data_IF_849069754011
#
_entry.id   IF_849069754011
#
_cell.length_a   1.000
_cell.length_b   1.000
_cell.length_c   1.000
_cell.angle_alpha   90.00
_cell.angle_beta   90.00
_cell.angle_gamma   90.00
#
_symmetry.space_group_name_H-M   'P 1'
#
loop_
_entity.id
_entity.type
_entity.pdbx_description
1 polymer ?
#
# COMPACT_ATOMS: atom_id res chain seq x y z
N UNK A 1 4.37 -9.44 -20.77
CA UNK A 1 4.10 -10.35 -19.70
C UNK A 1 2.60 -9.93 -19.28
N UNK A 2 2.16 -10.80 -19.49
CA UNK A 2 -0.11 -10.95 -18.84
C UNK A 2 0.15 -10.39 -17.08
N UNK A 3 0.20 -9.12 -17.13
CA UNK A 3 -0.25 -8.96 -15.40
C UNK A 3 -1.55 -9.53 -15.12
N UNK A 4 -1.13 -10.75 -14.40
CA UNK A 4 -2.38 -11.65 -13.73
C UNK A 4 -2.73 -10.20 -12.65
N UNK A 5 -3.72 -9.83 -12.62
CA UNK A 5 -3.89 -9.44 -11.77
C UNK A 5 -4.09 -9.88 -10.34
N UNK A 6 -3.71 -9.15 -9.36
CA UNK A 6 -3.53 -10.06 -8.06
C UNK A 6 -5.10 -10.33 -7.55
N UNK A 7 -5.37 -11.93 -7.08
CA UNK A 7 -7.03 -12.13 -6.36
C UNK A 7 -7.09 -11.19 -5.39
N UNK A 8 -8.17 -10.72 -5.59
CA UNK A 8 -8.83 -10.14 -4.66
C UNK A 8 -8.83 -10.23 -2.96
N UNK A 9 -7.86 -9.78 -2.27
CA UNK A 9 -8.06 -10.27 -1.01
C UNK A 9 -9.20 -10.51 -0.16
N UNK A 10 -9.67 -11.22 0.59
CA UNK A 10 -11.18 -12.02 1.41
C UNK A 10 -10.88 -10.39 3.04
N UNK A 11 -9.74 -10.08 2.96
CA UNK A 11 -9.72 -9.30 4.44
C UNK A 11 -8.71 -8.15 3.91
N UNK A 12 -9.23 -7.04 3.95
CA UNK A 12 -8.65 -5.27 4.11
C UNK A 12 -7.36 -5.47 4.71
N UNK A 13 -7.12 -5.91 6.14
CA UNK A 13 -6.03 -5.95 6.99
C UNK A 13 -5.14 -6.61 6.69
N UNK A 14 -4.18 -7.54 5.32
CA UNK A 14 -3.43 -8.37 5.65
C UNK A 14 -2.63 -8.40 4.53
N UNK A 15 -1.85 -9.61 4.84
CA UNK A 15 -0.21 -9.66 3.95
C UNK A 15 -0.70 -9.57 2.47
N UNK A 16 -1.92 -10.04 1.96
CA UNK A 16 -2.24 -10.04 0.33
C UNK A 16 -2.98 -8.46 -0.10
N UNK A 17 -3.25 -7.95 0.76
CA UNK A 17 -3.63 -6.66 0.78
C UNK A 17 -2.61 -5.70 0.64
N UNK A 18 -1.47 -5.72 1.65
CA UNK A 18 -0.44 -4.63 1.42
C UNK A 18 0.44 -5.33 0.20
N UNK A 19 0.25 -6.09 -0.44
CA UNK A 19 0.65 -6.61 -1.65
C UNK A 19 0.12 -6.00 -2.98
N UNK A 20 -1.55 -6.05 -2.58
CA UNK A 20 -2.54 -5.66 -3.93
C UNK A 20 -2.16 -3.91 -3.63
N UNK A 21 -1.60 -3.44 -2.87
CA UNK A 21 -1.57 -1.94 -2.78
C UNK A 21 -0.40 -1.19 -3.20
N UNK A 22 0.92 -2.08 -4.02
CA UNK A 22 2.45 -1.98 -3.96
C UNK A 22 2.90 -2.20 -3.53
N UNK A 23 3.35 -3.11 -2.06
CA UNK A 23 4.54 -3.56 -1.57
C UNK A 23 4.74 -4.86 -1.64
N UNK A 24 5.87 -5.20 -1.56
CA UNK A 24 6.71 -6.09 -2.34
C UNK A 24 6.61 -7.39 -0.83
N UNK A 25 6.57 -8.67 -0.92
CA UNK A 25 6.26 -9.45 -0.25
C UNK A 25 7.48 -9.40 0.96
N UNK A 26 8.72 -9.38 1.28
CA UNK A 26 9.55 -8.63 2.04
C UNK A 26 8.99 -7.60 2.85
N UNK A 27 8.73 -6.78 2.58
CA UNK A 27 8.20 -6.01 2.85
C UNK A 27 6.79 -5.71 3.76
N UNK A 28 5.87 -6.39 3.08
CA UNK A 28 4.82 -6.66 3.74
C UNK A 28 4.80 -7.54 4.75
N UNK A 29 5.91 -8.67 5.02
CA UNK A 29 5.71 -9.30 6.18
C UNK A 29 6.35 -8.13 7.16
N UNK A 30 7.16 -7.87 6.91
CA UNK A 30 7.80 -6.22 7.52
C UNK A 30 6.44 -5.80 8.73
N UNK A 31 5.48 -5.18 7.39
CA UNK A 31 4.55 -4.36 7.84
C UNK A 31 3.83 -4.85 8.97
N UNK A 32 3.33 -5.97 8.30
CA UNK A 32 2.52 -6.76 8.98
C UNK A 32 2.65 -7.53 10.41
N UNK A 33 3.71 -7.93 10.50
CA UNK A 33 4.26 -8.38 11.77
C UNK A 33 4.50 -6.91 12.54
N UNK A 34 4.51 -6.43 12.30
CA UNK A 34 4.48 -4.96 13.17
C UNK A 34 3.16 -4.47 13.85
N UNK A 35 2.30 -4.86 12.67
CA UNK A 35 0.68 -4.59 13.07
C UNK A 35 0.29 -5.47 13.67
N UNK A 36 0.86 -6.87 14.03
CA UNK A 36 0.20 -8.16 14.45
C UNK A 36 0.84 -7.74 15.96
N UNK A 37 1.91 -7.40 16.60
CA UNK A 37 2.30 -7.33 17.24
C UNK A 37 1.15 -6.14 18.40
N UNK A 38 1.10 -4.97 17.56
CA UNK A 38 0.53 -3.78 18.26
C UNK A 38 -0.74 -3.44 17.97
N UNK A 39 -1.66 -4.52 17.25
CA UNK A 39 -3.04 -3.82 16.77
C UNK A 39 -3.68 -4.14 18.49
N UNK A 40 -4.71 -3.67 18.96
CA UNK A 40 -5.43 -2.90 19.75
C UNK A 40 -6.55 -4.15 19.27
N UNK A 41 -7.38 -4.40 20.17
CA UNK A 41 -8.80 -5.23 19.66
C UNK A 41 -9.98 -4.14 19.71
N UNK A 42 -9.82 -3.46 18.64
CA UNK A 42 -10.90 -2.95 18.02
C UNK A 42 -12.60 -3.17 18.14
N UNK A 43 -13.27 -2.20 18.41
CA UNK A 43 -14.98 -3.29 18.19
C UNK A 43 -15.46 -2.81 17.01
N UNK A 44 -14.57 -1.54 16.41
CA UNK A 44 -15.65 -0.77 14.97
C UNK A 44 -14.15 -1.25 14.21
N UNK A 45 -15.15 -1.95 12.85
CA UNK A 45 -14.17 -2.12 11.46
C UNK A 45 -13.39 -0.69 11.07
N UNK A 46 -13.97 -0.02 10.56
CA UNK A 46 -13.59 1.83 10.07
C UNK A 46 -12.16 2.07 11.18
N UNK A 47 -12.06 2.56 12.18
CA UNK A 47 -10.99 1.92 12.91
C UNK A 47 -10.00 1.31 13.24
N UNK A 48 -10.52 -0.24 12.78
CA UNK A 48 -9.42 -1.40 12.68
C UNK A 48 -8.43 -0.92 11.18
N UNK A 49 -8.94 0.21 9.98
CA UNK A 49 -8.35 0.37 9.29
C UNK A 49 -7.74 1.13 8.77
N UNK A 50 -8.05 2.40 9.55
CA UNK A 50 -7.23 3.18 10.00
C UNK A 50 -6.01 2.67 10.95
N UNK A 51 -6.24 2.42 11.81
CA UNK A 51 -5.19 1.65 12.54
C UNK A 51 -3.75 0.70 11.91
N UNK A 52 -4.65 0.31 10.82
CA UNK A 52 -3.66 -0.51 9.89
C UNK A 52 -2.85 0.41 9.08
N UNK A 53 -3.35 1.64 8.46
CA UNK A 53 -2.87 2.14 7.65
C UNK A 53 -2.72 3.63 8.28
N UNK A 54 -2.39 3.24 9.77
CA UNK A 54 -0.92 4.13 10.47
C UNK A 54 0.32 3.34 10.23
N UNK A 55 0.20 2.31 10.56
CA UNK A 55 1.57 1.46 9.90
C UNK A 55 2.23 1.29 8.62
N UNK A 56 1.18 1.35 7.64
CA UNK A 56 1.82 1.57 6.44
C UNK A 56 2.38 3.01 6.22
N UNK A 57 1.98 4.06 6.44
CA UNK A 57 2.27 5.50 6.76
C UNK A 57 3.77 5.17 7.10
N UNK A 58 3.50 4.89 9.01
CA UNK A 58 4.94 4.53 9.57
C UNK A 58 6.13 4.14 8.89
N UNK A 59 5.98 3.08 8.16
CA UNK A 59 6.71 2.54 6.96
C UNK A 59 7.47 3.48 6.10
N UNK A 60 6.17 4.22 5.10
CA UNK A 60 6.45 5.09 4.23
C UNK A 60 6.96 6.19 4.47
N UNK A 61 7.39 7.11 5.88
CA UNK A 61 7.97 7.83 6.33
C UNK A 61 8.90 7.61 6.36
N UNK A 62 9.75 6.53 6.51
CA UNK A 62 10.88 6.05 6.88
C UNK A 62 11.87 6.35 5.62
N UNK A 63 11.05 6.70 4.11
CA UNK A 63 11.41 6.92 3.17
C UNK A 63 13.03 8.65 3.07
N UNK A 64 12.85 8.98 4.15
CA UNK A 64 13.58 10.01 4.72
C UNK A 64 14.84 9.77 5.55
N UNK A 65 15.42 8.27 5.64
CA UNK A 65 16.07 8.19 6.62
C UNK A 65 17.00 7.40 5.58
N UNK A 66 18.87 7.70 6.06
CA UNK A 66 19.65 6.98 5.07
C UNK A 66 19.85 5.46 4.90
N UNK A 67 18.75 4.82 5.15
CA UNK A 67 18.62 3.38 5.39
C UNK A 67 18.02 2.97 3.61
N UNK A 68 17.10 3.84 3.94
CA UNK A 68 16.12 3.98 2.48
C UNK A 68 16.38 4.99 1.67
N UNK A 69 17.26 5.84 1.21
CA UNK A 69 17.85 7.22 0.71
C UNK A 69 18.30 5.87 -0.71
N UNK A 70 17.97 6.00 -1.79
CA UNK A 70 18.87 6.14 -3.04
C UNK A 70 18.93 7.55 -3.64
N UNK A 71 20.31 6.92 -4.58
CA UNK A 71 20.47 8.10 -5.80
C UNK A 71 19.64 8.17 -7.18
N UNK A 72 18.54 7.89 -6.67
CA UNK A 72 17.25 8.32 -7.63
C UNK A 72 15.76 8.11 -7.00
N UNK A 73 14.77 8.46 -7.14
CA UNK A 73 13.10 8.34 -6.90
C UNK A 73 13.12 6.77 -6.73
N UNK A 74 13.79 5.90 -8.24
CA UNK A 74 13.48 4.43 -8.34
C UNK A 74 13.92 3.57 -7.47
N UNK A 75 15.38 3.92 -7.05
CA UNK A 75 16.35 3.37 -6.18
C UNK A 75 15.86 3.32 -4.60
N UNK A 76 15.06 4.36 -4.68
CA UNK A 76 14.73 4.71 -2.67
C UNK A 76 13.45 4.10 -2.92
N UNK A 77 12.73 3.88 -3.90
CA UNK A 77 11.57 3.30 -3.72
C UNK A 77 11.57 1.72 -3.81
N UNK A 78 12.84 1.06 -4.62
CA UNK A 78 13.37 -0.37 -3.94
C UNK A 78 13.74 -0.30 -3.19
N UNK A 79 14.02 0.40 -2.60
CA UNK A 79 14.78 0.12 -0.76
C UNK A 79 13.62 0.07 0.21
N UNK A 80 12.63 1.17 -0.03
CA UNK A 80 11.33 1.06 0.59
C UNK A 80 10.48 -0.35 0.18
N UNK A 81 10.72 -1.06 -0.43
CA UNK A 81 10.28 -2.42 -0.93
C UNK A 81 8.85 -1.95 -1.60
N UNK A 82 8.59 -0.96 -2.51
CA UNK A 82 7.40 -0.85 -3.14
C UNK A 82 7.67 -1.58 -4.48
N UNK A 83 6.65 -2.08 -5.31
CA UNK A 83 6.90 -3.08 -6.04
C UNK A 83 6.94 -2.41 -7.30
N UNK A 84 7.69 -2.74 -8.36
CA UNK A 84 8.12 -2.23 -9.53
C UNK A 84 6.88 -1.99 -10.51
N UNK A 85 5.39 -2.36 -10.41
CA UNK A 85 4.24 -1.88 -11.16
C UNK A 85 4.30 -0.37 -10.46
N UNK A 86 4.26 -0.56 -9.13
CA UNK A 86 3.46 0.77 -8.74
C UNK A 86 4.72 1.62 -8.98
N UNK A 87 5.76 1.70 -8.84
CA UNK A 87 7.33 2.33 -8.99
C UNK A 87 6.71 2.63 -10.71
N UNK A 88 6.70 2.03 -11.45
CA UNK A 88 6.44 2.22 -13.05
C UNK A 88 5.25 3.36 -13.05
N UNK A 89 4.24 3.27 -12.65
CA UNK A 89 2.83 3.94 -12.07
C UNK A 89 3.68 5.73 -11.75
N UNK A 90 3.92 5.43 -10.52
CA UNK A 90 4.49 7.14 -9.86
C UNK A 90 5.30 7.73 -11.12
N UNK A 91 6.29 6.76 -11.71
CA UNK A 91 7.00 7.61 -12.32
C UNK A 91 6.58 7.33 -13.96
N UNK A 92 5.40 7.47 -14.37
CA UNK A 92 5.10 7.62 -15.78
C UNK A 92 5.36 9.10 -16.10
N UNK A 93 6.30 9.55 -17.28
CA UNK A 93 6.64 10.79 -17.99
C UNK A 93 5.39 11.49 -18.13
N UNK A 94 4.12 10.69 -18.21
CA UNK A 94 3.28 11.49 -18.82
C UNK A 94 2.54 12.22 -17.52
N UNK A 95 2.66 11.53 -16.49
CA UNK A 95 1.95 12.64 -15.28
C UNK A 95 3.58 13.39 -14.82
N UNK A 96 4.25 13.69 -15.40
CA UNK A 96 5.54 14.23 -14.66
C UNK A 96 5.23 15.50 -14.03
N UNK A 97 4.62 16.32 -14.57
CA UNK A 97 4.08 17.69 -14.29
C UNK A 97 3.28 17.59 -12.78
N UNK A 98 2.22 16.72 -13.26
CA UNK A 98 1.07 16.52 -11.78
C UNK A 98 1.97 15.90 -10.51
N UNK A 99 3.17 14.70 -10.87
CA UNK A 99 4.05 14.58 -10.05
C UNK A 99 5.39 15.18 -9.53
N UNK A 100 5.03 16.76 -10.48
CA UNK A 100 6.26 17.64 -9.63
C UNK A 100 5.10 18.68 -8.71
N UNK A 101 4.47 18.29 -7.97
CA UNK A 101 3.32 18.95 -7.44
C UNK A 101 3.81 18.33 -5.88
N UNK A 102 4.31 17.14 -5.58
CA UNK A 102 4.30 16.41 -4.42
C UNK A 102 5.39 16.18 -4.20
N UNK A 103 6.34 15.58 -3.20
CA UNK A 103 7.32 14.84 -2.36
C UNK A 103 7.04 13.34 -3.19
N UNK A 104 8.18 12.48 -2.78
CA UNK A 104 8.04 11.16 -3.52
C UNK A 104 7.73 10.40 -2.38
N UNK A 105 7.57 10.70 -1.11
CA UNK A 105 6.69 10.20 0.43
C UNK A 105 5.12 10.71 0.12
N UNK A 106 4.88 11.46 -0.34
CA UNK A 106 3.66 12.23 -1.22
C UNK A 106 2.72 11.17 -1.62
N UNK A 107 3.14 10.63 -3.14
CA UNK A 107 2.64 10.24 -4.60
C UNK A 107 2.90 8.87 -4.05
N UNK A 108 3.93 8.40 -2.57
CA UNK A 108 3.93 6.71 -2.45
C UNK A 108 2.51 6.95 -1.39
N UNK A 109 2.30 7.59 -0.86
CA UNK A 109 1.66 7.38 0.55
C UNK A 109 0.07 7.35 -0.15
N UNK A 110 0.00 8.89 -0.97
CA UNK A 110 -1.57 8.56 -2.24
C UNK A 110 -1.86 7.34 -2.36
N UNK A 111 -0.96 7.24 -3.33
CA UNK A 111 -1.17 5.95 -4.26
C UNK A 111 -1.20 4.26 -3.01
N UNK A 112 -0.61 4.52 -2.03
CA UNK A 112 -1.45 3.48 -1.20
C UNK A 112 -2.66 3.61 -0.62
N UNK A 113 -2.63 4.78 -0.36
CA UNK A 113 -3.98 5.16 0.02
C UNK A 113 -5.18 5.02 -0.88
N UNK A 114 -5.34 5.36 -1.94
CA UNK A 114 -6.57 5.25 -3.03
C UNK A 114 -6.29 3.98 -3.35
N UNK A 115 -4.93 2.98 -3.31
CA UNK A 115 -5.28 1.75 -3.73
C UNK A 115 -5.85 0.48 -2.45
N UNK A 116 -5.80 1.09 -1.68
CA UNK A 116 -6.07 0.70 -0.19
C UNK A 116 -8.09 0.48 -0.05
N UNK A 117 -8.29 2.34 -0.22
CA UNK A 117 -9.39 2.26 -0.32
C UNK A 117 -10.21 2.13 -1.49
N UNK A 118 -9.68 1.53 -2.62
CA UNK A 118 -10.38 0.87 -3.42
C UNK A 118 -10.67 -1.11 -3.20
N UNK A 119 -9.43 -1.29 -2.68
CA UNK A 119 -9.84 -2.18 -1.99
C UNK A 119 -10.35 -2.72 -1.06
N UNK A 120 -10.74 -2.39 -0.46
CA UNK A 120 -11.66 -1.88 0.39
C UNK A 120 -13.15 -2.16 0.44
N UNK A 121 -13.45 -1.01 -0.61
CA UNK A 121 -14.85 -0.80 -1.73
C UNK A 121 -15.18 -2.66 -2.46
N UNK A 122 -13.62 -2.93 -2.91
CA UNK A 122 -14.11 -4.00 -3.85
C UNK A 122 -14.32 -5.20 -3.40
N UNK A 123 -13.80 -5.55 -1.38
CA UNK A 123 -13.93 -6.65 -0.74
C UNK A 123 -15.94 -5.98 -0.09
N UNK A 124 -15.87 -5.32 0.14
CA UNK A 124 -17.63 -4.78 0.51
C UNK A 124 -18.07 -5.52 -0.44
N UNK A 125 -18.22 -4.67 -2.07
CA UNK A 125 -19.26 -5.28 -2.91
C UNK A 125 -19.58 -6.67 -3.20
N UNK A 126 -18.35 -7.26 -2.97
CA UNK A 126 -18.10 -8.55 -3.29
C UNK A 126 -18.66 -9.74 -2.17
N UNK A 127 -18.78 -9.42 -0.49
CA UNK A 127 -19.61 -9.63 0.01
C UNK A 127 -21.12 -9.08 0.46
N UNK A 128 -21.82 -8.09 -0.49
CA UNK A 128 -22.80 -7.88 -0.67
C UNK A 128 -23.30 -8.74 -1.58
N UNK A 129 -22.33 -9.24 -2.33
CA UNK A 129 -23.26 -10.14 -4.17
C UNK A 129 -22.90 -11.22 -4.05
N UNK A 130 -22.39 -11.63 -2.09
CA UNK A 130 -22.38 -12.85 -2.04
C UNK A 130 -23.50 -13.56 -0.88
N UNK A 131 -24.16 -12.44 -0.76
CA UNK A 131 -25.44 -12.16 0.69
C UNK A 131 -26.56 -12.19 0.14
N UNK A 132 -26.35 -11.67 -1.27
CA UNK A 132 -27.93 -11.25 -2.18
C UNK A 132 -28.01 -12.38 -2.88
N UNK A 133 -27.56 -13.54 -3.34
CA UNK A 133 -27.59 -14.66 -4.18
C UNK A 133 -27.81 -15.55 -3.32
#
# INVERSE_FOLDING_TARGET
>A
MPTSVPKLPSVANSIASLEFIGFTHATVTHIFSTYSKYKLPSTIPSADNEDFFSFIHGHIIMINSSKFAGSTDRETMTNLGISEDVQNRILDPKFEEVRGTGSLEYWIEDTARVNYLTLVRMIERKKESEQGS
#
